data_IF_347953347135
#
_entry.id   IF_347953347135
#
_cell.length_a   1.000
_cell.length_b   1.000
_cell.length_c   1.000
_cell.angle_alpha   90.00
_cell.angle_beta   90.00
_cell.angle_gamma   90.00
#
_symmetry.space_group_name_H-M   'P 1'
#
loop_
_entity.id
_entity.type
_entity.pdbx_description
1 polymer ?
#
# COMPACT_ATOMS: atom_id res chain seq x y z
N UNK A 1 -14.14 -41.70 -38.01
CA UNK A 1 -13.96 -42.76 -38.96
C UNK A 1 -12.82 -43.08 -39.15
N UNK A 2 -13.08 -44.57 -39.30
CA UNK A 2 -11.40 -45.34 -38.57
C UNK A 2 -11.03 -45.56 -39.90
N UNK A 3 -9.46 -45.18 -39.97
CA UNK A 3 -8.60 -44.97 -40.72
C UNK A 3 -7.88 -46.30 -40.58
N UNK A 4 -8.00 -47.88 -41.17
CA UNK A 4 -7.93 -48.67 -41.08
C UNK A 4 -7.06 -49.08 -42.35
N UNK A 5 -5.87 -48.68 -42.90
CA UNK A 5 -5.08 -49.13 -43.94
C UNK A 5 -2.85 -48.63 -43.28
N UNK A 6 -2.53 -49.24 -43.11
CA UNK A 6 -1.14 -49.35 -42.89
C UNK A 6 -0.87 -50.14 -42.21
N UNK A 7 0.18 -51.15 -42.29
CA UNK A 7 1.08 -52.19 -41.93
C UNK A 7 1.37 -52.20 -40.46
N UNK A 8 1.05 -53.33 -39.97
CA UNK A 8 1.02 -53.65 -38.54
C UNK A 8 1.94 -52.71 -37.80
N UNK A 9 3.22 -52.45 -38.35
CA UNK A 9 4.54 -52.48 -37.58
C UNK A 9 4.41 -50.85 -37.97
N UNK A 10 3.53 -50.20 -38.47
CA UNK A 10 3.34 -48.42 -38.65
C UNK A 10 2.38 -48.00 -37.61
N UNK A 11 3.13 -46.66 -36.81
CA UNK A 11 1.89 -46.36 -36.34
C UNK A 11 0.91 -45.53 -36.77
N UNK A 12 -0.19 -45.53 -36.45
CA UNK A 12 -1.41 -44.61 -36.80
C UNK A 12 -1.20 -43.24 -36.24
N UNK A 13 -2.11 -42.65 -37.15
CA UNK A 13 -2.39 -41.02 -36.46
C UNK A 13 -2.43 -41.09 -34.93
N UNK A 14 -3.38 -41.88 -34.48
CA UNK A 14 -3.89 -41.30 -33.25
C UNK A 14 -2.73 -41.88 -32.39
N UNK A 15 -2.09 -43.01 -32.37
CA UNK A 15 -0.68 -43.28 -31.67
C UNK A 15 0.57 -41.92 -31.73
N UNK A 16 0.48 -41.49 -32.98
CA UNK A 16 1.56 -40.49 -33.28
C UNK A 16 1.04 -39.00 -32.22
N UNK A 17 -0.47 -38.77 -32.81
CA UNK A 17 -0.80 -37.60 -32.05
C UNK A 17 -0.38 -37.92 -30.61
N UNK A 18 -0.90 -39.13 -30.07
CA UNK A 18 -0.62 -39.59 -28.74
C UNK A 18 0.85 -39.01 -28.09
N UNK A 19 1.92 -39.66 -28.74
CA UNK A 19 3.36 -39.28 -28.54
C UNK A 19 3.44 -38.07 -28.92
N UNK A 20 3.41 -37.27 -29.52
CA UNK A 20 3.31 -35.72 -29.68
C UNK A 20 2.97 -34.85 -28.38
N UNK A 21 1.76 -35.42 -28.01
CA UNK A 21 0.80 -35.00 -26.84
C UNK A 21 1.95 -35.18 -25.35
N UNK A 22 2.78 -36.39 -25.23
CA UNK A 22 3.61 -37.14 -24.24
C UNK A 22 5.01 -35.91 -24.28
N UNK A 23 5.41 -35.87 -25.93
CA UNK A 23 6.69 -35.26 -25.68
C UNK A 23 6.48 -34.34 -26.09
N UNK A 24 5.77 -33.20 -26.34
CA UNK A 24 5.38 -31.83 -26.03
C UNK A 24 5.30 -31.58 -24.91
N UNK A 25 4.59 -32.31 -24.11
CA UNK A 25 4.05 -32.04 -22.03
C UNK A 25 5.19 -32.28 -22.17
N UNK A 26 6.05 -33.37 -21.99
CA UNK A 26 6.80 -33.11 -21.27
C UNK A 26 7.86 -32.02 -21.60
N UNK A 27 8.42 -31.21 -22.91
CA UNK A 27 9.54 -30.41 -23.07
C UNK A 27 8.45 -29.34 -22.41
N UNK A 28 7.50 -28.83 -22.51
CA UNK A 28 6.50 -27.81 -21.66
C UNK A 28 6.73 -27.72 -20.46
N UNK A 29 6.50 -29.23 -20.07
CA UNK A 29 6.54 -28.99 -18.16
C UNK A 29 8.21 -28.47 -17.98
N UNK A 30 8.60 -28.94 -18.54
CA UNK A 30 10.42 -28.38 -18.14
C UNK A 30 10.29 -27.06 -18.33
N UNK A 31 10.06 -26.78 -19.48
CA UNK A 31 10.07 -24.85 -19.66
C UNK A 31 9.44 -24.27 -18.81
N UNK A 32 8.09 -24.82 -18.20
CA UNK A 32 7.64 -23.72 -17.40
C UNK A 32 7.40 -24.13 -16.08
N UNK A 33 8.58 -25.19 -15.64
CA UNK A 33 9.49 -25.30 -14.18
C UNK A 33 11.01 -24.50 -14.34
N UNK A 34 11.50 -24.45 -15.63
CA UNK A 34 12.43 -23.46 -15.87
C UNK A 34 12.52 -21.77 -15.59
N UNK A 35 11.09 -21.90 -16.10
CA UNK A 35 10.72 -20.43 -16.27
C UNK A 35 10.21 -20.01 -15.25
N UNK A 36 9.29 -20.52 -14.19
CA UNK A 36 8.85 -20.16 -13.02
C UNK A 36 10.01 -19.89 -12.32
N UNK A 37 10.92 -20.38 -11.93
CA UNK A 37 11.86 -19.36 -10.59
C UNK A 37 12.03 -18.13 -11.52
N UNK A 38 12.73 -17.77 -12.91
CA UNK A 38 12.91 -16.38 -13.35
C UNK A 38 11.73 -15.76 -13.35
N UNK A 39 10.27 -16.27 -13.46
CA UNK A 39 9.23 -15.39 -13.34
C UNK A 39 9.36 -14.43 -11.98
N UNK A 40 9.24 -15.78 -10.73
CA UNK A 40 9.52 -15.43 -9.24
C UNK A 40 10.51 -14.15 -9.37
N UNK A 41 11.07 -14.27 -10.20
CA UNK A 41 12.84 -13.86 -9.11
C UNK A 41 12.60 -12.17 -9.53
N UNK A 42 11.75 -11.72 -10.73
CA UNK A 42 10.94 -10.07 -11.08
C UNK A 42 10.14 -9.81 -10.50
N UNK A 43 9.55 -11.02 -9.40
CA UNK A 43 8.70 -10.56 -8.30
C UNK A 43 9.28 -9.81 -7.72
N UNK A 44 8.63 -8.84 -6.59
CA UNK A 44 10.18 -8.33 -5.49
C UNK A 44 9.36 -8.97 -4.01
N UNK A 45 9.88 -9.29 -3.17
CA UNK A 45 9.43 -9.90 -2.10
C UNK A 45 8.84 -9.02 -1.01
N UNK A 46 7.57 -9.53 -0.60
CA UNK A 46 7.10 -8.67 0.65
C UNK A 46 7.75 -8.68 1.99
N UNK A 47 8.24 -7.06 1.85
CA UNK A 47 9.33 -6.66 3.04
C UNK A 47 8.69 -7.11 4.66
N UNK A 48 8.21 -7.90 4.43
CA UNK A 48 7.45 -8.72 6.00
C UNK A 48 6.93 -7.64 6.87
N UNK A 49 5.96 -7.80 6.46
CA UNK A 49 4.54 -7.31 7.79
C UNK A 49 4.23 -7.85 9.38
N UNK A 50 5.19 -7.14 10.09
CA UNK A 50 4.83 -8.36 11.35
C UNK A 50 3.93 -7.69 11.91
N UNK A 51 2.26 -8.62 11.82
CA UNK A 51 0.82 -8.46 11.88
C UNK A 51 0.20 -7.14 12.14
N UNK A 52 0.68 -6.28 11.01
CA UNK A 52 -0.09 -4.99 10.55
C UNK A 52 0.74 -3.90 10.99
N UNK A 53 1.42 -3.59 12.04
CA UNK A 53 2.07 -2.45 12.49
C UNK A 53 3.64 -2.04 11.24
N UNK A 54 4.03 -0.55 11.24
CA UNK A 54 5.20 -0.22 10.97
C UNK A 54 5.66 1.00 11.81
N UNK A 55 6.69 0.84 12.34
CA UNK A 55 7.64 2.28 13.10
C UNK A 55 7.28 3.09 12.08
N UNK A 56 7.16 4.61 12.44
CA UNK A 56 7.21 5.70 11.61
C UNK A 56 8.23 6.04 11.66
N UNK A 57 8.51 6.82 11.07
CA UNK A 57 9.99 7.22 10.69
C UNK A 57 10.44 8.64 10.10
N UNK A 58 11.45 9.24 10.86
CA UNK A 58 11.53 11.07 10.56
C UNK A 58 12.15 10.63 9.05
N UNK A 59 12.20 11.82 8.74
CA UNK A 59 12.90 12.23 7.16
C UNK A 59 14.75 11.62 7.11
N UNK A 60 15.39 11.27 8.58
CA UNK A 60 16.19 10.69 8.37
C UNK A 60 16.76 9.36 8.53
N UNK A 61 15.35 8.55 8.52
CA UNK A 61 14.99 7.50 8.66
C UNK A 61 15.21 6.47 10.41
N UNK A 62 15.62 7.65 11.04
CA UNK A 62 15.72 7.29 12.62
C UNK A 62 13.58 6.84 12.90
N UNK A 63 13.82 6.09 14.01
CA UNK A 63 12.23 5.89 14.42
C UNK A 63 11.84 7.43 15.38
N UNK A 64 10.57 7.62 15.39
CA UNK A 64 10.27 8.64 16.31
C UNK A 64 9.91 8.33 17.43
N UNK A 65 10.66 8.87 18.24
CA UNK A 65 10.01 8.87 19.65
C UNK A 65 9.33 9.80 20.21
N UNK A 66 7.92 9.13 20.92
CA UNK A 66 6.96 10.08 21.33
C UNK A 66 6.84 11.40 22.43
N UNK A 67 7.67 11.39 23.03
CA UNK A 67 8.23 11.74 24.38
C UNK A 67 9.13 12.98 23.30
N UNK A 68 9.89 12.94 22.75
CA UNK A 68 10.97 14.15 22.12
C UNK A 68 10.41 14.37 20.73
N UNK A 69 9.13 13.76 20.20
CA UNK A 69 8.35 14.91 19.53
C UNK A 69 7.44 15.73 20.28
N UNK A 70 6.76 14.73 20.55
CA UNK A 70 5.60 16.55 21.58
C UNK A 70 6.61 17.11 22.13
N UNK A 71 7.87 16.91 22.97
CA UNK A 71 8.95 18.36 23.34
C UNK A 71 9.17 19.20 22.26
N UNK A 72 9.00 18.83 21.07
CA UNK A 72 9.25 19.53 19.85
C UNK A 72 8.83 20.03 19.05
N UNK A 73 7.26 19.96 19.04
CA UNK A 73 6.34 20.39 18.53
C UNK A 73 4.97 20.78 19.57
N UNK A 74 4.43 21.74 18.89
CA UNK A 74 3.18 22.48 19.25
C UNK A 74 1.85 22.28 19.15
N UNK A 75 1.42 22.42 19.84
CA UNK A 75 -0.24 21.76 19.64
C UNK A 75 -1.08 22.50 18.38
N UNK A 76 -1.39 21.41 17.51
CA UNK A 76 -1.69 21.48 16.64
C UNK A 76 -1.24 21.55 15.14
N UNK A 77 0.15 21.49 15.36
CA UNK A 77 0.93 21.50 14.82
C UNK A 77 0.98 19.26 13.75
N UNK A 78 1.02 19.63 12.60
CA UNK A 78 0.74 18.64 11.52
C UNK A 78 2.03 18.25 11.08
N UNK A 79 3.08 17.68 11.21
CA UNK A 79 4.45 16.85 10.11
C UNK A 79 4.44 15.52 9.45
N UNK A 80 4.83 15.41 8.83
CA UNK A 80 5.40 14.20 7.90
C UNK A 80 6.33 13.37 8.78
N UNK A 81 5.69 11.88 8.73
CA UNK A 81 6.58 11.24 9.13
C UNK A 81 6.64 10.30 7.80
N UNK A 82 7.67 9.07 7.63
CA UNK A 82 7.92 7.91 7.07
C UNK A 82 6.63 7.06 7.73
N UNK A 83 5.50 6.65 6.89
CA UNK A 83 4.61 5.75 7.12
C UNK A 83 3.93 4.38 6.35
N UNK A 84 3.00 3.55 7.04
CA UNK A 84 2.79 2.78 5.76
C UNK A 84 3.07 2.32 4.45
N UNK A 85 3.92 1.65 4.18
CA UNK A 85 4.71 1.24 2.79
C UNK A 85 5.48 2.55 2.39
N UNK A 86 5.91 3.17 3.36
CA UNK A 86 7.04 3.91 3.34
C UNK A 86 6.07 5.91 2.33
N UNK A 87 4.89 5.50 2.61
CA UNK A 87 3.98 6.96 2.28
C UNK A 87 4.28 8.35 2.97
N UNK A 88 4.12 9.22 2.59
CA UNK A 88 4.38 10.50 4.05
C UNK A 88 2.95 10.38 4.75
N UNK A 89 2.97 10.11 5.56
CA UNK A 89 2.00 10.53 6.56
C UNK A 89 1.96 11.23 7.71
N UNK A 90 1.25 12.60 7.58
CA UNK A 90 1.01 13.39 8.67
C UNK A 90 0.79 12.33 10.34
N UNK A 91 1.67 12.85 11.30
CA UNK A 91 1.01 12.54 12.77
C UNK A 91 0.45 14.44 12.97
N UNK A 92 -0.69 14.35 14.05
CA UNK A 92 -1.36 15.41 14.21
C UNK A 92 -0.86 15.25 15.66
N UNK A 93 -0.22 16.83 16.19
CA UNK A 93 -0.49 17.38 17.97
C UNK A 93 -1.59 17.97 18.02
N UNK A 94 -2.25 16.89 18.92
CA UNK A 94 -4.18 17.58 19.85
C UNK A 94 -3.51 18.91 20.95
N UNK A 95 -4.13 19.78 21.08
CA UNK A 95 -4.14 20.97 21.65
C UNK A 95 -3.82 20.30 23.20
N UNK A 96 -4.31 18.67 23.66
CA UNK A 96 -3.62 18.49 25.39
C UNK A 96 -1.90 17.92 25.19
N UNK A 97 -1.22 18.22 24.13
CA UNK A 97 0.05 17.73 23.93
C UNK A 97 -0.18 16.52 23.63
N UNK A 98 -1.02 15.51 23.06
CA UNK A 98 -0.78 14.29 22.97
C UNK A 98 -0.71 14.10 21.45
N UNK A 99 -0.31 12.94 20.78
CA UNK A 99 -0.77 12.82 19.52
C UNK A 99 -2.51 12.40 19.09
N UNK A 100 -3.10 12.75 17.89
CA UNK A 100 -4.20 12.07 17.60
C UNK A 100 -4.40 10.27 17.50
N UNK A 101 -4.84 9.56 17.75
CA UNK A 101 -4.86 8.56 17.15
C UNK A 101 -4.91 7.74 15.81
N UNK A 102 -5.28 8.53 15.03
CA UNK A 102 -5.13 8.80 13.40
C UNK A 102 -4.27 9.22 13.12
N UNK A 103 -3.20 8.81 12.01
CA UNK A 103 -2.42 9.18 10.91
C UNK A 103 -3.17 9.74 9.75
N UNK A 104 -3.05 10.99 8.85
CA UNK A 104 -3.16 11.27 7.92
C UNK A 104 -2.33 11.23 6.78
N UNK A 105 -2.51 9.76 5.46
CA UNK A 105 -1.79 9.96 4.50
C UNK A 105 -1.40 11.13 3.86
N UNK A 106 -0.82 11.87 3.48
CA UNK A 106 -0.11 13.34 2.62
C UNK A 106 -0.68 13.14 1.26
N UNK A 107 -0.35 11.54 0.83
CA UNK A 107 -0.50 11.45 -0.74
C UNK A 107 -2.08 11.68 -1.23
N UNK A 108 -1.78 12.72 -2.12
CA UNK A 108 -3.15 13.41 -3.24
C UNK A 108 -3.60 12.06 -3.72
N UNK A 109 -5.08 12.44 -3.41
CA UNK A 109 -6.14 11.02 -4.09
C UNK A 109 -6.13 11.16 -5.46
N UNK A 110 -5.84 12.47 -6.18
CA UNK A 110 -5.73 12.85 -7.40
C UNK A 110 -4.67 11.85 -8.41
N UNK A 111 -3.26 12.60 -8.21
CA UNK A 111 -1.92 11.65 -8.95
C UNK A 111 -1.54 11.87 -7.86
N UNK A 112 -1.02 11.45 -6.63
CA UNK A 112 -0.05 11.04 -5.49
C UNK A 112 0.91 12.27 -5.44
N UNK A 113 0.52 13.60 -5.54
CA UNK A 113 1.32 14.55 -5.05
C UNK A 113 1.16 14.81 -3.34
N UNK A 114 2.17 15.08 -3.14
CA UNK A 114 2.32 15.26 -1.56
C UNK A 114 1.18 16.55 -0.92
N UNK A 115 0.75 16.77 -0.36
CA UNK A 115 -0.81 18.06 0.25
C UNK A 115 0.24 18.43 1.13
N UNK A 116 0.16 19.87 1.55
CA UNK A 116 1.03 20.31 2.34
C UNK A 116 -0.07 20.62 3.04
N UNK A 117 -0.22 20.79 4.58
CA UNK A 117 -1.33 22.04 5.83
C UNK A 117 -0.71 23.44 5.36
N UNK A 118 -1.54 24.25 5.13
CA UNK A 118 -2.15 24.90 5.36
C UNK A 118 -2.53 25.75 6.18
N UNK A 119 -1.53 26.16 7.52
CA UNK A 119 -2.35 26.49 9.18
C UNK A 119 -3.59 27.78 8.82
N UNK A 120 -3.34 28.72 8.01
CA UNK A 120 -3.77 29.80 7.30
C UNK A 120 -5.36 29.57 7.63
N UNK A 121 -5.67 28.51 6.58
CA UNK A 121 -7.13 28.20 6.26
C UNK A 121 -7.71 26.92 6.54
N UNK A 122 -6.42 26.56 7.76
CA UNK A 122 -7.21 25.16 8.53
C UNK A 122 -7.66 23.84 7.30
N UNK A 123 -6.61 23.77 6.05
CA UNK A 123 -7.00 22.91 5.34
C UNK A 123 -5.69 22.12 4.54
N UNK A 124 -5.93 21.14 4.28
CA UNK A 124 -4.41 20.73 3.18
C UNK A 124 -4.76 21.08 1.60
N UNK A 125 -3.66 21.56 1.05
CA UNK A 125 -4.08 22.57 -0.13
C UNK A 125 -2.71 21.73 -0.94
N UNK A 126 -3.41 20.68 -2.01
CA UNK A 126 -2.49 20.18 -2.75
C UNK A 126 -1.88 21.63 -3.86
N UNK A 127 -0.58 21.81 -3.91
CA UNK A 127 -0.25 22.68 -4.53
C UNK A 127 -0.16 22.21 -5.91
N UNK A 128 -0.86 21.25 -6.62
CA UNK A 128 -0.25 20.65 -8.08
C UNK A 128 -1.74 21.37 -9.25
N UNK A 129 -3.06 20.54 -8.26
CA UNK A 129 -4.26 20.85 -8.62
C UNK A 129 -5.31 21.82 -8.23
N UNK A 130 -5.02 22.14 -6.92
CA UNK A 130 -5.69 22.88 -6.35
C UNK A 130 -7.05 22.01 -5.33
N UNK A 131 -6.81 20.38 -5.09
CA UNK A 131 -7.53 20.11 -4.06
C UNK A 131 -7.24 20.09 -2.49
N UNK A 132 -8.52 20.21 -2.18
CA UNK A 132 -8.57 20.57 -0.86
C UNK A 132 -9.26 19.79 0.33
N UNK A 133 -8.50 19.41 1.19
CA UNK A 133 -9.32 18.23 2.16
C UNK A 133 -9.51 19.53 3.39
N UNK A 134 -10.02 18.87 3.97
CA UNK A 134 -10.03 19.56 5.55
C UNK A 134 -9.37 18.98 6.80
N UNK A 135 -9.22 19.40 7.78
CA UNK A 135 -8.03 19.30 8.77
C UNK A 135 -8.36 17.84 9.54
N UNK A 136 -9.48 16.84 9.11
CA UNK A 136 -9.21 15.44 8.99
C UNK A 136 -8.63 14.64 7.70
N UNK A 137 -8.89 15.01 6.67
CA UNK A 137 -8.00 14.61 5.35
C UNK A 137 -9.56 14.44 4.41
N UNK A 138 -10.86 14.76 4.97
CA UNK A 138 -11.70 14.81 3.93
C UNK A 138 -12.01 15.46 2.72
N UNK A 139 -11.91 15.24 1.58
CA UNK A 139 -11.97 16.03 0.17
C UNK A 139 -13.00 17.11 0.71
N UNK A 140 -12.92 18.27 0.35
CA UNK A 140 -13.61 19.47 0.01
C UNK A 140 -14.09 19.94 -1.33
N UNK A 141 -12.96 19.98 -2.31
CA UNK A 141 -12.93 20.57 -3.38
C UNK A 141 -11.78 20.35 -4.29
N UNK A 142 -11.97 20.78 -5.53
CA UNK A 142 -10.74 20.08 -6.51
C UNK A 142 -11.05 18.85 -7.12
N UNK A 143 -10.27 18.08 -8.25
CA UNK A 143 -10.23 17.10 -8.74
C UNK A 143 -10.31 15.78 -8.06
N UNK A 144 -10.06 16.16 -6.71
CA UNK A 144 -9.96 15.03 -5.99
C UNK A 144 -10.75 13.55 -5.83
N UNK A 145 -10.66 12.74 -6.31
CA UNK A 145 -12.27 11.50 -6.15
C UNK A 145 -12.68 11.23 -4.84
N UNK A 146 -11.42 11.14 -3.56
CA UNK A 146 -11.67 10.46 -2.61
C UNK A 146 -10.45 11.31 -1.45
N UNK A 147 -11.17 11.26 -0.36
CA UNK A 147 -10.68 11.68 1.12
C UNK A 147 -9.19 11.11 1.45
N UNK A 148 -8.09 11.34 1.88
CA UNK A 148 -7.14 11.12 2.23
C UNK A 148 -7.05 9.91 2.84
N UNK A 149 -6.40 9.00 2.66
CA UNK A 149 -6.17 7.40 3.64
C UNK A 149 -5.74 7.83 5.06
N UNK A 150 -6.10 6.47 6.24
CA UNK A 150 -5.87 7.20 7.50
C UNK A 150 -5.30 5.91 8.06
N UNK A 151 -4.33 6.07 9.06
CA UNK A 151 -3.34 4.79 9.67
C UNK A 151 -3.85 4.82 11.46
N UNK A 152 -4.14 3.78 11.94
CA UNK A 152 -4.42 3.72 13.27
C UNK A 152 -3.10 4.75 13.78
N UNK A 153 -2.32 5.56 14.93
CA UNK A 153 -1.10 6.01 15.38
C UNK A 153 -1.31 5.55 16.58
N UNK A 154 0.24 4.37 17.31
CA UNK A 154 -0.77 4.09 18.69
C UNK A 154 1.15 4.24 18.95
N UNK A 155 0.53 4.39 20.27
CA UNK A 155 2.66 4.43 21.34
C UNK A 155 2.85 3.16 21.41
N UNK A 156 3.88 2.55 21.28
CA UNK A 156 4.16 1.43 21.95
C UNK A 156 4.78 1.73 22.97
N UNK A 157 5.29 0.12 23.30
CA UNK A 157 6.10 0.09 24.49
C UNK A 157 7.26 0.76 25.07
N UNK A 158 7.86 0.78 24.54
CA UNK A 158 9.15 1.21 23.83
C UNK A 158 9.09 2.70 23.64
N UNK A 159 8.09 4.02 23.45
CA UNK A 159 8.04 5.07 23.36
C UNK A 159 8.27 5.18 22.22
N UNK A 160 7.77 4.69 21.16
CA UNK A 160 7.97 4.81 19.48
C UNK A 160 6.68 4.57 19.12
N UNK A 161 6.16 5.24 17.98
CA UNK A 161 5.18 5.56 17.66
C UNK A 161 5.11 4.39 16.23
N UNK A 162 3.97 3.68 16.37
CA UNK A 162 3.38 2.94 15.08
C UNK A 162 2.03 3.24 14.34
N UNK A 163 2.07 2.85 13.01
CA UNK A 163 1.14 2.86 12.40
C UNK A 163 0.52 1.73 11.96
N UNK A 164 -0.83 1.28 11.92
CA UNK A 164 -1.05 0.71 11.62
C UNK A 164 -2.31 0.90 10.14
N UNK A 165 -2.61 -0.53 9.45
CA UNK A 165 -3.80 0.07 8.51
C UNK A 165 -4.80 0.31 9.32
N UNK A 166 -6.04 1.26 8.86
CA UNK A 166 -7.42 1.84 9.14
C UNK A 166 -7.95 0.51 8.70
N UNK A 167 -8.75 -0.19 8.88
CA UNK A 167 -9.78 -1.14 8.62
C UNK A 167 -11.28 -1.04 8.73
N UNK A 168 -11.15 0.05 9.74
CA UNK A 168 -12.89 0.02 10.60
C UNK A 168 -13.35 1.41 9.62
N UNK A 169 -14.62 1.43 9.81
CA UNK A 169 -15.45 2.52 9.39
C UNK A 169 -14.79 3.86 9.44
N UNK A 170 -14.67 4.49 8.12
CA UNK A 170 -14.03 6.13 8.31
C UNK A 170 -15.24 7.05 8.71
N UNK A 171 -14.83 6.98 10.09
CA UNK A 171 -15.69 8.14 10.96
C UNK A 171 -15.93 9.50 10.14
N UNK A 172 -14.67 9.87 9.08
CA UNK A 172 -14.93 11.37 8.24
C UNK A 172 -16.44 10.97 7.38
N UNK A 173 -16.53 10.19 6.87
CA UNK A 173 -17.88 9.62 5.99
C UNK A 173 -18.77 8.75 6.18
N UNK A 174 -18.37 8.34 7.28
CA UNK A 174 -19.19 6.99 7.60
C UNK A 174 -19.62 6.01 7.24
N UNK A 175 -18.65 6.15 5.76
CA UNK A 175 -18.37 4.39 4.95
C UNK A 175 -17.24 3.96 5.27
N UNK A 176 -17.45 2.81 4.46
CA UNK A 176 -16.14 1.48 4.12
C UNK A 176 -15.02 2.30 4.12
N UNK A 177 -14.05 2.21 4.46
CA UNK A 177 -12.51 2.63 3.98
C UNK A 177 -11.88 2.22 2.83
N UNK A 178 -12.20 3.15 1.84
CA UNK A 178 -11.64 2.86 0.23
C UNK A 178 -10.18 2.05 0.06
N UNK A 179 -9.55 2.60 0.78
CA UNK A 179 -8.08 1.91 1.16
C UNK A 179 -7.25 0.90 1.04
N UNK A 180 -8.64 -0.37 1.66
CA UNK A 180 -8.21 -1.33 2.43
C UNK A 180 -7.86 -2.39 1.11
#
# INVERSE_FOLDING_TARGET
MAQVSGSADVPDMGRRQFMNLLAFGTITGTFVGALYPIVKYFIPPSSGGAGGGVTAKDALGNDIIVSEFIASHNAGDRTLAQGLKGDPTYIVVTEDKALENFGINAVCTHLGCVVPWNASENKFICPCHGSQYNNQGKVVRGPAPLSLALAHATVTEDDKLALTPWTETDFRTGEEPWWS
#
